data_IF_195269347687
#
_entry.id   IF_195269347687
#
_cell.length_a   1.000
_cell.length_b   1.000
_cell.length_c   1.000
_cell.angle_alpha   90.00
_cell.angle_beta   90.00
_cell.angle_gamma   90.00
#
_symmetry.space_group_name_H-M   'P 1'
#
loop_
_entity.id
_entity.type
_entity.pdbx_description
1 polymer ?
#
# COMPACT_ATOMS: atom_id res chain seq x y z
N UNK A 1 -55.87 72.33 45.11
CA UNK A 1 -57.24 71.47 45.19
C UNK A 1 -57.96 71.45 44.14
N UNK A 2 -58.38 71.04 42.95
CA UNK A 2 -59.56 71.44 42.02
C UNK A 2 -59.08 70.02 40.83
N UNK A 3 -59.95 69.25 40.80
CA UNK A 3 -59.80 67.64 40.48
C UNK A 3 -59.88 67.76 38.73
N UNK A 4 -60.40 65.42 38.70
CA UNK A 4 -60.77 65.03 37.85
C UNK A 4 -60.21 64.50 36.57
N UNK A 5 -59.99 63.75 36.45
CA UNK A 5 -60.31 62.45 35.19
C UNK A 5 -61.31 62.90 34.15
N UNK A 6 -61.39 62.20 32.92
CA UNK A 6 -60.29 60.81 33.05
C UNK A 6 -60.66 60.25 31.63
N UNK A 7 -60.14 59.39 31.18
CA UNK A 7 -60.33 58.45 30.04
C UNK A 7 -59.61 58.25 29.02
N UNK A 8 -59.69 57.43 28.15
CA UNK A 8 -59.18 57.04 27.33
C UNK A 8 -58.37 55.64 26.57
N UNK A 9 -59.10 54.95 25.77
CA UNK A 9 -58.76 53.73 25.76
C UNK A 9 -57.62 53.45 24.19
N UNK A 10 -56.83 52.69 24.27
CA UNK A 10 -57.09 51.06 23.14
C UNK A 10 -55.92 50.85 22.67
N UNK A 11 -55.79 49.93 22.06
CA UNK A 11 -54.66 49.33 20.82
C UNK A 11 -53.57 48.31 21.46
N UNK A 12 -53.26 47.18 21.38
CA UNK A 12 -52.73 45.97 20.98
C UNK A 12 -51.36 46.08 20.13
N UNK A 13 -50.37 45.81 19.91
CA UNK A 13 -50.20 44.30 19.26
C UNK A 13 -49.05 43.38 19.74
N UNK A 14 -49.64 42.30 20.29
CA UNK A 14 -48.87 40.89 19.54
C UNK A 14 -47.05 40.93 20.06
N UNK A 15 -47.17 39.23 20.39
CA UNK A 15 -46.15 38.49 20.18
C UNK A 15 -44.47 38.56 21.33
N UNK A 16 -44.45 37.91 22.09
CA UNK A 16 -43.11 37.38 22.35
C UNK A 16 -43.14 36.41 23.51
N UNK A 17 -43.13 35.44 23.65
CA UNK A 17 -42.72 34.59 24.47
C UNK A 17 -43.03 33.01 24.13
N UNK A 18 -42.00 32.29 23.41
CA UNK A 18 -41.50 31.02 23.12
C UNK A 18 -40.19 30.92 24.05
N UNK A 19 -40.68 29.95 25.19
CA UNK A 19 -39.64 29.67 26.35
C UNK A 19 -39.70 28.29 26.74
N UNK A 20 -39.12 27.28 26.30
CA UNK A 20 -39.01 25.88 27.30
C UNK A 20 -39.37 25.03 26.26
N UNK A 21 -38.03 24.59 25.64
CA UNK A 21 -37.52 23.07 25.69
C UNK A 21 -36.08 23.14 25.04
N UNK A 22 -35.53 23.60 25.76
CA UNK A 22 -34.41 23.12 25.37
C UNK A 22 -32.89 22.71 25.98
N UNK A 23 -33.02 21.36 27.25
CA UNK A 23 -31.92 20.94 28.03
C UNK A 23 -31.86 19.49 28.14
N UNK A 24 -32.17 19.31 26.68
CA UNK A 24 -31.64 17.18 27.01
C UNK A 24 -30.83 17.08 25.07
N UNK A 25 -30.52 17.90 24.87
CA UNK A 25 -29.26 17.81 24.10
C UNK A 25 -27.29 17.38 24.50
N UNK A 26 -27.57 17.37 25.59
CA UNK A 26 -25.48 17.96 25.94
C UNK A 26 -24.76 16.37 26.08
N UNK A 27 -25.71 14.70 26.38
CA UNK A 27 -25.10 13.93 26.67
C UNK A 27 -24.81 13.31 25.46
N UNK A 28 -24.98 12.79 24.52
CA UNK A 28 -25.17 12.36 23.02
C UNK A 28 -23.82 12.99 22.80
N UNK A 29 -23.12 14.44 23.02
CA UNK A 29 -21.48 14.38 21.67
C UNK A 29 -20.38 13.93 22.42
N UNK A 30 -20.38 13.32 23.37
CA UNK A 30 -19.29 12.73 23.60
C UNK A 30 -18.52 11.43 23.04
N UNK A 31 -19.67 10.75 22.39
CA UNK A 31 -18.89 9.40 21.89
C UNK A 31 -18.64 9.29 20.54
N UNK A 32 -18.23 9.98 19.75
CA UNK A 32 -17.83 9.94 18.39
C UNK A 32 -16.64 10.35 18.15
N UNK A 33 -15.71 11.01 18.98
CA UNK A 33 -14.14 11.39 18.65
C UNK A 33 -13.42 10.68 19.04
N UNK A 34 -13.32 9.16 18.72
CA UNK A 34 -12.02 8.20 18.80
C UNK A 34 -11.97 7.79 17.29
N UNK A 35 -11.31 8.59 16.20
CA UNK A 35 -10.56 8.72 15.02
C UNK A 35 -9.52 8.02 15.59
N UNK A 36 -9.43 6.44 15.09
CA UNK A 36 -8.59 5.78 15.51
C UNK A 36 -7.52 5.95 14.26
N UNK A 37 -6.70 6.59 14.20
CA UNK A 37 -5.99 6.99 13.13
C UNK A 37 -4.52 5.74 13.38
N UNK A 38 -4.96 4.46 13.26
CA UNK A 38 -4.04 3.36 13.03
C UNK A 38 -2.75 3.94 11.80
N UNK A 39 -1.95 4.90 12.16
CA UNK A 39 -0.57 5.51 11.79
C UNK A 39 -0.17 4.32 10.78
N UNK A 40 -0.40 4.10 9.91
CA UNK A 40 0.24 3.46 8.58
C UNK A 40 2.13 3.02 8.88
N UNK A 41 2.97 3.28 10.20
CA UNK A 41 3.86 3.58 10.13
C UNK A 41 5.22 2.05 10.10
N UNK A 42 5.90 2.53 8.67
CA UNK A 42 6.43 1.24 8.16
C UNK A 42 6.07 0.13 7.71
N UNK A 43 5.37 0.67 6.20
CA UNK A 43 4.80 0.10 5.61
C UNK A 43 4.32 0.37 4.19
N UNK A 44 4.62 0.06 3.01
CA UNK A 44 4.08 0.75 1.67
C UNK A 44 5.63 -0.09 0.78
N UNK A 45 5.38 1.18 -0.35
CA UNK A 45 5.81 0.25 -1.50
C UNK A 45 6.61 1.39 -2.05
N UNK A 46 7.81 0.69 -3.08
CA UNK A 46 8.68 1.39 -3.79
C UNK A 46 8.90 0.84 -5.00
N UNK A 47 8.90 1.72 -6.21
CA UNK A 47 8.66 1.55 -7.52
C UNK A 47 9.55 1.96 -8.56
N UNK A 48 10.65 1.36 -9.43
CA UNK A 48 11.24 2.24 -9.73
C UNK A 48 11.24 1.69 -11.51
N UNK A 49 11.33 2.36 -12.99
CA UNK A 49 11.50 1.76 -14.53
C UNK A 49 12.51 0.83 -13.96
N UNK A 50 13.52 0.13 -14.84
CA UNK A 50 14.88 -0.77 -14.77
C UNK A 50 14.80 -0.14 -16.64
N UNK A 51 16.57 0.18 -16.20
CA UNK A 51 17.51 0.44 -17.59
C UNK A 51 17.51 -1.21 -17.99
N UNK A 52 17.95 -1.99 -17.43
CA UNK A 52 18.18 -3.59 -17.97
C UNK A 52 17.58 -4.28 -16.82
N UNK A 53 16.46 -4.95 -17.41
CA UNK A 53 15.98 -6.28 -16.48
C UNK A 53 15.97 -7.40 -17.07
N UNK A 54 16.65 -8.44 -16.75
CA UNK A 54 17.03 -10.38 -17.45
C UNK A 54 16.14 -11.30 -16.29
N UNK A 55 15.45 -11.96 -16.53
CA UNK A 55 14.47 -12.55 -15.51
C UNK A 55 14.92 -14.27 -16.44
N UNK A 56 15.29 -15.40 -15.81
CA UNK A 56 15.69 -16.79 -15.94
C UNK A 56 14.65 -17.39 -15.09
N UNK A 57 13.40 -17.87 -15.50
CA UNK A 57 12.54 -18.80 -14.96
C UNK A 57 12.93 -20.32 -15.73
N UNK A 58 13.40 -21.59 -14.86
CA UNK A 58 13.45 -22.87 -15.47
C UNK A 58 14.14 -22.97 -16.88
N UNK A 59 15.24 -22.29 -16.91
CA UNK A 59 16.22 -21.93 -18.42
C UNK A 59 15.53 -21.04 -19.54
N UNK A 60 14.37 -20.59 -19.22
CA UNK A 60 13.41 -19.22 -20.24
C UNK A 60 13.97 -18.43 -19.22
N UNK A 61 14.47 -17.31 -20.80
CA UNK A 61 14.78 -16.35 -20.16
C UNK A 61 13.32 -15.21 -20.76
N UNK A 62 13.41 -14.16 -19.93
CA UNK A 62 12.16 -13.33 -21.03
C UNK A 62 12.93 -11.58 -19.67
N UNK A 63 12.58 -10.15 -20.46
CA UNK A 63 12.73 -8.88 -20.11
C UNK A 63 11.91 -8.53 -19.07
N UNK A 64 12.32 -7.83 -18.18
CA UNK A 64 11.13 -6.66 -17.35
C UNK A 64 11.84 -5.53 -17.55
N UNK A 65 10.35 -4.67 -17.54
CA UNK A 65 10.30 -3.10 -17.46
C UNK A 65 10.61 -2.31 -16.30
N UNK A 66 9.85 -2.95 -15.15
CA UNK A 66 9.49 -2.36 -13.91
C UNK A 66 10.51 -2.80 -12.61
N UNK A 67 11.00 -2.44 -11.68
CA UNK A 67 11.65 -2.89 -10.34
C UNK A 67 10.19 -3.06 -9.26
N UNK A 68 9.88 -3.59 -8.45
CA UNK A 68 8.76 -2.54 -7.07
C UNK A 68 9.17 -3.73 -6.04
N UNK A 69 9.86 -2.96 -4.80
CA UNK A 69 9.67 -3.58 -3.51
C UNK A 69 8.27 -3.11 -2.51
N UNK A 70 7.56 -3.80 -2.04
CA UNK A 70 6.54 -3.69 -1.35
C UNK A 70 6.93 -4.57 0.09
N UNK A 71 6.56 -3.81 1.14
CA UNK A 71 7.04 -3.60 2.78
C UNK A 71 5.64 -3.52 3.63
N UNK A 72 5.27 -5.38 3.61
CA UNK A 72 4.07 -4.75 3.95
C UNK A 72 4.58 -5.05 6.02
N UNK A 73 5.07 -5.71 6.15
CA UNK A 73 5.41 -6.38 7.45
C UNK A 73 6.94 -5.49 7.76
N UNK A 74 7.44 -4.72 9.03
CA UNK A 74 8.92 -4.64 8.96
C UNK A 74 9.51 -5.69 8.91
N UNK A 75 10.86 -6.38 8.37
CA UNK A 75 11.50 -7.54 8.20
C UNK A 75 10.83 -8.68 7.37
N UNK A 76 9.48 -7.61 6.53
CA UNK A 76 10.03 -8.70 5.08
C UNK A 76 9.11 -7.59 3.97
N UNK A 77 9.99 -8.56 3.34
CA UNK A 77 9.82 -7.15 1.52
C UNK A 77 9.72 -8.58 0.68
N UNK A 78 8.52 -7.71 -0.31
CA UNK A 78 8.50 -8.42 -1.25
C UNK A 78 9.06 -7.82 -3.04
N UNK A 79 9.81 -8.17 -3.57
CA UNK A 79 10.82 -8.17 -4.60
C UNK A 79 9.53 -8.08 -5.57
N UNK A 80 9.37 -7.16 -6.61
CA UNK A 80 8.46 -7.81 -8.04
C UNK A 80 8.78 -6.69 -9.04
N UNK A 81 9.25 -8.22 -10.25
CA UNK A 81 9.80 -7.81 -11.42
C UNK A 81 8.37 -7.77 -12.66
N UNK A 82 8.25 -6.64 -13.24
CA UNK A 82 7.08 -6.94 -13.83
C UNK A 82 7.66 -6.52 -15.19
N UNK A 83 6.83 -7.76 -15.91
CA UNK A 83 6.85 -7.94 -17.50
C UNK A 83 5.56 -7.36 -18.35
N UNK A 84 5.91 -6.10 -18.81
CA UNK A 84 4.46 -5.46 -19.17
C UNK A 84 4.20 -6.06 -20.58
N UNK A 85 3.03 -6.64 -21.24
CA UNK A 85 2.34 -6.57 -22.61
C UNK A 85 2.90 -5.37 -23.68
N UNK A 86 3.76 -6.04 -24.44
CA UNK A 86 4.44 -5.53 -25.37
C UNK A 86 3.96 -5.75 -26.84
N UNK A 87 4.17 -4.96 -28.18
CA UNK A 87 3.27 -5.34 -29.08
C UNK A 87 3.14 -6.90 -29.88
N UNK A 88 4.15 -7.62 -29.30
CA UNK A 88 4.67 -8.92 -29.60
C UNK A 88 3.88 -9.72 -28.73
N UNK A 89 2.97 -9.18 -27.04
CA UNK A 89 2.40 -9.91 -26.23
C UNK A 89 1.42 -9.33 -25.46
N UNK A 90 0.13 -10.14 -26.16
CA UNK A 90 -1.14 -9.50 -24.93
C UNK A 90 -0.96 -9.89 -24.07
N UNK A 91 0.23 -10.57 -23.05
CA UNK A 91 -0.15 -10.81 -21.78
C UNK A 91 1.23 -10.11 -20.68
N UNK A 92 0.43 -9.45 -19.67
CA UNK A 92 1.58 -9.27 -18.93
C UNK A 92 1.64 -9.97 -17.66
N UNK A 93 3.05 -9.95 -17.12
CA UNK A 93 3.36 -11.49 -16.38
C UNK A 93 4.25 -10.45 -14.85
N UNK A 94 4.36 -11.24 -13.89
CA UNK A 94 4.89 -10.84 -12.96
C UNK A 94 5.17 -12.13 -12.39
N UNK A 95 7.08 -12.04 -11.99
CA UNK A 95 7.63 -12.67 -10.94
C UNK A 95 7.95 -11.95 -9.76
N UNK A 96 7.51 -12.60 -8.46
CA UNK A 96 7.96 -11.50 -7.55
C UNK A 96 8.71 -12.83 -6.26
N UNK A 97 9.50 -12.27 -5.85
CA UNK A 97 10.61 -13.10 -4.34
C UNK A 97 9.44 -12.73 -3.28
N UNK A 98 9.43 -13.61 -2.43
CA UNK A 98 9.14 -12.94 -0.85
C UNK A 98 10.82 -13.34 0.24
N UNK A 99 10.95 -12.34 0.36
CA UNK A 99 12.01 -12.77 1.75
C UNK A 99 11.63 -11.74 2.91
N UNK A 100 12.49 -12.41 3.87
CA UNK A 100 13.02 -11.91 5.29
C UNK A 100 14.53 -11.21 4.77
N UNK A 101 14.43 -9.66 5.63
CA UNK A 101 15.71 -9.62 5.85
C UNK A 101 16.59 -9.82 6.81
N UNK A 102 17.91 -9.99 6.00
CA UNK A 102 18.81 -10.65 7.13
C UNK A 102 19.30 -10.14 8.37
N UNK A 103 19.78 -10.44 9.77
CA UNK A 103 20.17 -10.04 10.59
C UNK A 103 21.11 -8.89 10.16
N UNK A 104 19.77 -7.72 10.95
CA UNK A 104 20.97 -6.05 11.53
C UNK A 104 20.70 -5.55 9.91
N UNK A 105 19.77 -6.29 8.77
CA UNK A 105 19.42 -5.08 7.15
C UNK A 105 18.33 -4.24 7.94
N UNK A 106 18.26 -3.28 7.29
CA UNK A 106 17.40 -2.35 7.48
C UNK A 106 15.96 -2.64 6.46
N UNK A 107 14.97 -2.25 7.54
CA UNK A 107 13.69 -2.01 6.81
C UNK A 107 13.63 -1.17 5.58
N UNK A 108 13.23 -0.67 4.99
CA UNK A 108 12.41 0.53 4.10
C UNK A 108 12.14 1.48 4.95
N UNK A 109 12.63 2.59 4.60
CA UNK A 109 12.00 4.04 5.40
C UNK A 109 10.91 4.19 4.32
N UNK A 110 9.22 4.06 5.30
CA UNK A 110 7.92 4.42 4.75
C UNK A 110 7.64 5.70 5.44
N UNK A 111 6.82 6.82 4.64
CA UNK A 111 6.37 7.72 4.69
C UNK A 111 4.56 7.86 5.29
N UNK A 112 4.38 8.56 5.82
CA UNK A 112 3.05 7.71 6.39
C UNK A 112 1.57 7.96 5.49
N UNK A 113 2.17 8.20 4.13
CA UNK A 113 1.81 8.05 2.73
C UNK A 113 1.56 6.60 2.49
N UNK A 114 2.70 5.74 2.75
CA UNK A 114 2.66 4.34 2.24
C UNK A 114 4.11 4.37 1.06
N UNK A 115 4.11 5.68 0.56
CA UNK A 115 5.73 5.85 0.06
C UNK A 115 6.85 5.60 0.31
N UNK A 116 7.49 4.68 -0.07
CA UNK A 116 8.83 3.81 0.72
C UNK A 116 10.23 4.81 -0.05
N UNK A 117 11.22 4.21 0.41
CA UNK A 117 12.52 4.53 0.05
C UNK A 117 13.38 3.00 0.99
N UNK A 118 13.89 2.67 -0.34
CA UNK A 118 15.02 1.61 0.08
C UNK A 118 15.95 1.74 0.70
N UNK A 119 16.69 1.07 1.87
CA UNK A 119 18.10 1.61 2.50
C UNK A 119 18.94 0.57 1.65
N UNK A 120 20.04 0.81 1.08
CA UNK A 120 21.17 0.23 0.32
C UNK A 120 21.85 0.30 1.31
N UNK A 121 23.27 -0.99 1.38
CA UNK A 121 22.79 -2.52 0.54
C UNK A 121 21.79 -3.26 1.72
N UNK A 122 20.60 -3.72 0.74
CA UNK A 122 20.02 -4.94 1.69
C UNK A 122 19.71 -6.29 0.98
N UNK A 123 20.20 -7.38 2.17
CA UNK A 123 20.05 -8.52 1.51
C UNK A 123 18.63 -9.31 2.74
N UNK A 124 18.28 -9.97 1.55
CA UNK A 124 17.06 -11.23 2.33
C UNK A 124 17.23 -12.61 1.63
N UNK A 125 16.53 -13.46 2.95
CA UNK A 125 16.50 -14.52 3.09
C UNK A 125 15.16 -14.97 1.89
N UNK A 126 15.17 -15.78 0.64
CA UNK A 126 14.06 -15.93 -0.14
C UNK A 126 13.45 -17.50 0.64
N UNK A 127 12.02 -17.43 0.90
CA UNK A 127 11.09 -18.48 1.21
C UNK A 127 9.87 -19.02 0.00
N UNK A 128 10.18 -17.91 -0.14
CA UNK A 128 8.78 -17.81 -1.90
C UNK A 128 8.68 -17.37 -3.13
N UNK A 129 8.58 -17.79 -3.82
CA UNK A 129 8.70 -17.50 -5.11
C UNK A 129 6.99 -17.29 -6.26
N UNK A 130 6.81 -16.31 -6.52
CA UNK A 130 5.55 -16.30 -7.35
C UNK A 130 5.42 -15.77 -8.42
N UNK A 131 4.56 -16.32 -9.60
CA UNK A 131 4.27 -16.04 -10.96
C UNK A 131 2.92 -15.20 -11.06
N UNK A 132 2.73 -14.61 -12.03
CA UNK A 132 1.41 -14.52 -12.09
C UNK A 132 1.40 -13.39 -13.68
N UNK A 133 0.52 -13.74 -14.14
CA UNK A 133 -0.15 -13.81 -15.44
C UNK A 133 -1.54 -13.06 -15.96
N UNK A 134 -1.34 -11.78 -16.85
CA UNK A 134 -2.39 -11.24 -17.03
C UNK A 134 -3.24 -10.82 -17.83
N UNK A 135 -4.25 -10.59 -18.23
CA UNK A 135 -4.54 -10.08 -19.89
C UNK A 135 -4.24 -8.56 -20.17
N UNK A 136 -4.53 -7.99 -21.32
CA UNK A 136 -4.66 -6.95 -22.09
C UNK A 136 -5.40 -5.55 -21.08
N UNK A 137 -6.37 -6.43 -19.85
CA UNK A 137 -7.26 -5.10 -19.01
C UNK A 137 -6.54 -5.51 -18.19
N UNK A 138 -5.59 -5.88 -17.74
CA UNK A 138 -5.31 -6.37 -16.31
C UNK A 138 -5.87 -7.11 -15.64
N UNK A 139 -6.45 -8.48 -16.05
CA UNK A 139 -6.94 -9.08 -15.04
C UNK A 139 -6.28 -10.33 -15.10
N UNK A 140 -6.11 -11.28 -14.06
CA UNK A 140 -5.35 -12.32 -13.78
C UNK A 140 -5.76 -13.41 -14.61
N UNK A 141 -4.98 -14.06 -15.06
CA UNK A 141 -5.04 -15.40 -16.40
C UNK A 141 -4.84 -16.70 -15.44
N UNK A 142 -5.62 -17.37 -14.81
CA UNK A 142 -5.21 -18.44 -13.86
C UNK A 142 -4.75 -17.77 -12.36
N UNK A 143 -4.73 -19.04 -11.70
CA UNK A 143 -4.13 -19.04 -10.26
C UNK A 143 -2.84 -19.17 -10.30
N UNK A 144 -2.40 -17.91 -9.15
CA UNK A 144 -0.99 -17.61 -9.02
C UNK A 144 0.13 -18.87 -9.13
N UNK A 145 0.79 -19.53 -9.70
CA UNK A 145 1.70 -20.27 -9.30
C UNK A 145 2.80 -19.60 -8.28
N UNK A 146 2.75 -21.08 -7.56
CA UNK A 146 4.03 -20.49 -5.93
C UNK A 146 4.57 -21.57 -5.58
N UNK A 147 5.59 -21.11 -5.00
CA UNK A 147 7.11 -22.23 -4.94
C UNK A 147 7.56 -21.98 -3.54
N UNK A 148 7.61 -22.73 -2.67
CA UNK A 148 8.32 -22.85 -1.61
C UNK A 148 9.77 -23.47 -1.81
N UNK A 149 10.83 -22.19 -1.69
CA UNK A 149 12.14 -22.33 -2.29
C UNK A 149 13.10 -21.63 -1.38
N UNK A 150 14.29 -22.21 -1.34
CA UNK A 150 15.87 -21.65 -0.87
C UNK A 150 16.29 -21.01 -1.99
N UNK A 151 16.52 -19.55 -1.65
CA UNK A 151 17.73 -18.59 -2.12
C UNK A 151 17.21 -17.31 -1.34
N UNK A 152 18.15 -15.77 -2.00
CA UNK A 152 18.21 -15.01 -1.63
C UNK A 152 17.96 -14.10 -2.44
N UNK A 153 18.03 -12.60 -2.06
CA UNK A 153 18.02 -11.29 -3.04
C UNK A 153 19.11 -10.52 -2.34
N UNK A 154 20.11 -9.58 -3.36
CA UNK A 154 21.20 -8.57 -2.42
C UNK A 154 20.57 -7.72 -3.38
N UNK A 155 20.49 -6.18 -2.76
CA UNK A 155 19.48 -5.37 -2.99
C UNK A 155 20.39 -4.15 -2.92
N UNK A 156 21.02 -3.92 -4.13
CA UNK A 156 22.00 -2.58 -4.55
C UNK A 156 21.61 -1.11 -5.11
N UNK A 157 22.31 -0.18 -4.81
CA UNK A 157 21.49 1.12 -5.35
C UNK A 157 21.14 0.82 -6.79
N UNK A 158 22.11 0.32 -7.62
CA UNK A 158 22.01 0.38 -8.85
C UNK A 158 21.80 -1.38 -9.52
N UNK A 159 21.50 -1.96 -8.64
CA UNK A 159 21.43 -3.31 -9.05
C UNK A 159 20.65 -4.19 -7.77
N UNK A 160 19.77 -5.47 -8.79
CA UNK A 160 18.98 -6.32 -7.75
C UNK A 160 18.83 -7.54 -8.27
N UNK A 161 20.00 -7.96 -7.81
CA UNK A 161 20.13 -9.71 -8.19
C UNK A 161 19.08 -10.71 -6.79
N UNK A 162 17.83 -11.12 -7.37
CA UNK A 162 17.38 -12.50 -6.73
C UNK A 162 17.74 -13.79 -7.25
N UNK A 163 18.14 -14.52 -6.88
CA UNK A 163 18.06 -16.40 -7.27
C UNK A 163 17.48 -17.45 -6.11
N UNK A 164 16.56 -17.94 -6.11
CA UNK A 164 16.10 -18.86 -5.51
C UNK A 164 15.74 -20.46 -6.74
N UNK A 165 15.26 -21.52 -5.73
CA UNK A 165 15.41 -23.00 -6.10
C UNK A 165 14.64 -23.66 -5.75
N UNK A 166 13.93 -24.46 -5.89
CA UNK A 166 13.03 -24.93 -4.89
C UNK A 166 13.70 -26.80 -5.22
N UNK A 167 12.80 -27.69 -4.32
CA UNK A 167 13.45 -28.77 -4.22
C UNK A 167 12.56 -29.85 -5.28
N UNK A 168 11.96 -29.75 -5.85
CA UNK A 168 11.55 -29.85 -7.06
C UNK A 168 12.11 -29.60 -8.46
N UNK A 169 13.26 -29.41 -8.38
CA UNK A 169 14.17 -28.61 -9.53
C UNK A 169 13.64 -27.52 -10.25
N UNK A 170 13.08 -26.59 -9.63
CA UNK A 170 12.54 -25.46 -10.21
C UNK A 170 13.61 -24.25 -9.85
N UNK A 171 13.95 -23.08 -10.39
CA UNK A 171 14.78 -22.19 -10.69
C UNK A 171 14.51 -21.21 -11.29
N UNK A 172 14.49 -19.98 -10.57
CA UNK A 172 14.77 -18.49 -10.88
C UNK A 172 15.73 -17.54 -10.16
N UNK A 173 16.15 -17.07 -11.68
CA UNK A 173 17.09 -15.71 -11.27
C UNK A 173 16.59 -14.71 -12.02
N UNK A 174 16.46 -13.74 -11.10
CA UNK A 174 15.87 -12.25 -11.30
C UNK A 174 16.87 -10.68 -11.43
N UNK A 175 17.86 -10.78 -12.37
CA UNK A 175 18.63 -9.29 -12.25
C UNK A 175 17.89 -7.94 -12.74
N UNK A 176 18.18 -7.19 -11.87
CA UNK A 176 17.50 -5.49 -12.45
C UNK A 176 18.97 -4.54 -12.37
N UNK A 177 18.65 -3.07 -12.94
CA UNK A 177 19.40 -2.18 -13.34
C UNK A 177 17.90 -1.11 -12.71
N UNK A 178 17.54 -0.63 -11.52
CA UNK A 178 16.75 1.13 -11.49
C UNK A 178 17.45 1.63 -12.57
#
# INVERSE_FOLDING_TARGET
MRPLSPGGAARAPWLGGATGLLLATAALAGLLAGRLTARAEGFGRWASPTRQCDLQINRREQNCQALRLDQNLAGLLTVRFLVEADGSRTMAEELLFVGQLQAGQPAMRCSVDGQCEPQWPTRLLVSTVADSRYDDRGLIMGLPQTHLVQGSCVLERDRVLCDASSREGGSWIAEAAP
#
